data_IF_330176352208
#
_entry.id   IF_330176352208
#
_cell.length_a   1.000
_cell.length_b   1.000
_cell.length_c   1.000
_cell.angle_alpha   90.00
_cell.angle_beta   90.00
_cell.angle_gamma   90.00
#
_symmetry.space_group_name_H-M   'P 1'
#
loop_
_entity.id
_entity.type
_entity.pdbx_description
1 polymer ?
#
# COMPACT_ATOMS: atom_id res chain seq x y z
N UNK A 1 -10.91 -10.35 7.39
CA UNK A 1 -11.22 -8.94 7.04
C UNK A 1 -10.65 -8.37 8.52
N UNK A 2 -11.44 -8.59 9.38
CA UNK A 2 -11.07 -7.84 11.17
C UNK A 2 -9.61 -7.41 11.07
N UNK A 3 -8.39 -8.37 10.47
CA UNK A 3 -7.21 -7.69 10.18
C UNK A 3 -6.51 -6.74 9.34
N UNK A 4 -7.41 -6.43 8.33
CA UNK A 4 -7.12 -5.82 7.61
C UNK A 4 -7.85 -4.40 7.95
N UNK A 5 -9.01 -4.58 8.05
CA UNK A 5 -9.71 -3.29 8.83
C UNK A 5 -9.03 -2.29 10.10
N UNK A 6 -8.48 -3.41 10.94
CA UNK A 6 -7.42 -2.87 12.19
C UNK A 6 -6.53 -2.60 11.54
N UNK A 7 -5.76 -3.24 10.82
CA UNK A 7 -4.27 -2.27 9.88
C UNK A 7 -4.48 -1.13 9.09
N UNK A 8 -5.75 -0.75 9.08
CA UNK A 8 -6.35 0.34 7.89
C UNK A 8 -6.11 1.32 9.11
N UNK A 9 -6.95 1.18 10.01
CA UNK A 9 -7.37 1.99 11.19
C UNK A 9 -6.55 2.52 11.74
N UNK A 10 -5.20 1.53 12.23
CA UNK A 10 -3.96 2.24 12.60
C UNK A 10 -3.05 2.82 11.32
N UNK A 11 -3.21 2.81 10.18
CA UNK A 11 -2.74 3.53 8.96
C UNK A 11 -3.47 5.09 9.23
N UNK A 12 -4.88 5.02 9.31
CA UNK A 12 -5.72 5.86 9.27
C UNK A 12 -5.32 7.34 10.64
N UNK A 13 -4.84 6.28 11.82
CA UNK A 13 -4.61 7.46 12.88
C UNK A 13 -3.56 7.46 12.91
N UNK A 14 -2.59 7.61 12.50
CA UNK A 14 -1.31 8.18 11.89
C UNK A 14 -1.09 8.93 10.97
N UNK A 15 -1.83 8.56 10.10
CA UNK A 15 -2.02 9.49 8.57
C UNK A 15 -2.73 10.78 9.01
N UNK A 16 -3.85 10.99 10.01
CA UNK A 16 -4.45 11.97 10.02
C UNK A 16 -4.10 13.06 11.22
N UNK A 17 -2.40 12.72 11.58
CA UNK A 17 -1.73 13.57 12.56
C UNK A 17 -0.62 14.46 11.54
N UNK A 18 -0.85 14.31 10.26
CA UNK A 18 0.39 14.60 9.81
C UNK A 18 1.74 13.78 9.59
N UNK A 19 1.81 12.25 10.36
CA UNK A 19 2.84 11.55 10.54
C UNK A 19 3.00 11.00 9.13
N UNK A 20 3.73 9.90 8.73
CA UNK A 20 4.24 9.23 7.83
C UNK A 20 3.64 7.88 8.48
N UNK A 21 2.64 7.14 8.00
CA UNK A 21 2.32 6.10 8.10
C UNK A 21 3.13 4.79 7.34
N UNK A 22 3.82 4.89 7.27
CA UNK A 22 4.69 3.98 5.66
C UNK A 22 4.55 2.14 6.86
N UNK A 23 4.59 2.23 7.81
CA UNK A 23 4.48 0.99 8.44
C UNK A 23 3.36 0.44 8.80
N UNK A 24 2.52 1.35 8.82
CA UNK A 24 1.00 1.00 9.09
C UNK A 24 0.42 0.26 7.53
N UNK A 25 0.70 1.36 6.74
CA UNK A 25 0.39 1.43 5.31
C UNK A 25 0.66 -0.35 4.62
N UNK A 26 2.26 -0.70 5.20
CA UNK A 26 2.89 -2.21 4.93
C UNK A 26 2.16 -3.29 5.50
N UNK A 27 1.39 -2.94 6.92
CA UNK A 27 0.99 -3.68 7.39
C UNK A 27 -0.33 -3.69 6.55
N UNK A 28 -1.16 -3.26 6.28
CA UNK A 28 -2.35 -3.29 5.81
C UNK A 28 -2.10 -3.95 4.37
N UNK A 29 -1.52 -4.17 3.58
CA UNK A 29 -0.73 -4.89 2.43
C UNK A 29 -0.66 -6.63 2.92
N UNK A 30 0.12 -6.23 3.78
CA UNK A 30 0.40 -7.96 4.88
C UNK A 30 -0.87 -8.56 4.89
N UNK A 31 -1.49 -7.46 5.82
CA UNK A 31 -2.82 -8.36 6.11
C UNK A 31 -3.94 -8.97 4.41
N UNK A 32 -3.91 -7.97 3.32
CA UNK A 32 -4.30 -8.69 2.40
C UNK A 32 -3.80 -9.73 2.05
N UNK A 33 -2.22 -9.72 1.54
CA UNK A 33 -1.82 -10.79 1.25
C UNK A 33 -1.66 -12.16 2.36
N UNK A 34 -1.83 -12.12 3.66
CA UNK A 34 -2.45 -13.50 4.25
C UNK A 34 -3.48 -13.96 4.04
N UNK A 35 -4.73 -12.83 3.58
CA UNK A 35 -5.87 -13.23 3.38
C UNK A 35 -6.00 -14.08 2.28
N UNK A 36 -5.26 -13.98 1.62
CA UNK A 36 -4.85 -14.68 -0.35
C UNK A 36 -5.23 -16.15 0.27
N UNK A 37 -4.69 -16.99 1.85
CA UNK A 37 -3.46 -18.05 2.45
C UNK A 37 -2.98 -18.77 1.24
N UNK A 38 -1.71 -17.72 0.84
CA UNK A 38 -1.10 -18.06 -0.51
C UNK A 38 -0.07 -17.58 0.32
N UNK A 39 1.21 -19.02 0.61
CA UNK A 39 2.31 -18.81 1.09
C UNK A 39 3.05 -17.89 0.26
N UNK A 40 3.23 -18.37 -0.93
CA UNK A 40 4.12 -17.94 -2.12
C UNK A 40 4.12 -15.99 -2.15
N UNK A 41 2.62 -15.90 -1.86
CA UNK A 41 2.44 -14.30 -1.99
C UNK A 41 2.86 -13.70 -0.70
N UNK A 42 2.76 -14.37 0.42
CA UNK A 42 3.05 -14.00 1.79
C UNK A 42 4.40 -13.77 1.61
N UNK A 43 4.97 -15.19 0.95
CA UNK A 43 7.07 -14.45 1.40
C UNK A 43 7.49 -13.72 0.51
N UNK A 44 6.49 -13.92 -0.87
CA UNK A 44 7.21 -12.56 -1.74
C UNK A 44 7.29 -11.40 -1.11
N UNK A 45 5.75 -10.57 -0.44
CA UNK A 45 5.80 -9.92 0.49
C UNK A 45 6.44 -9.43 1.02
N UNK A 46 7.11 -10.27 2.17
CA UNK A 46 8.24 -10.13 3.80
C UNK A 46 9.43 -10.03 2.39
N UNK A 47 9.66 -10.10 1.58
CA UNK A 47 10.78 -9.78 0.33
C UNK A 47 11.03 -8.91 -0.16
N UNK A 48 9.70 -8.24 -0.87
CA UNK A 48 9.78 -6.82 -1.56
C UNK A 48 9.73 -6.09 -1.04
N UNK A 49 8.94 -5.98 0.62
CA UNK A 49 8.13 -5.12 1.24
C UNK A 49 9.26 -3.98 2.00
N UNK A 50 10.55 -4.69 2.49
CA UNK A 50 12.18 -4.01 2.82
C UNK A 50 12.24 -2.97 1.95
N UNK A 51 12.64 -3.62 0.64
CA UNK A 51 13.41 -2.78 -0.22
C UNK A 51 12.55 -1.97 -0.77
N UNK A 52 11.20 -1.71 -1.07
CA UNK A 52 10.55 -0.94 -1.38
C UNK A 52 10.09 0.19 0.12
N UNK A 53 10.01 -0.01 1.04
CA UNK A 53 10.50 0.88 2.12
C UNK A 53 11.90 1.96 2.02
N UNK A 54 12.47 1.15 1.59
CA UNK A 54 14.20 1.84 1.86
C UNK A 54 14.51 2.54 0.70
N UNK A 55 13.20 2.00 -0.67
CA UNK A 55 13.54 3.25 -2.05
C UNK A 55 12.30 4.20 -1.55
N UNK A 56 11.14 4.30 -0.97
CA UNK A 56 10.08 5.15 -0.88
C UNK A 56 11.01 6.28 0.43
N UNK A 57 11.18 5.64 1.56
CA UNK A 57 11.61 6.43 2.35
C UNK A 57 12.98 7.19 2.21
N UNK A 58 14.23 6.74 1.62
CA UNK A 58 15.67 7.54 1.63
C UNK A 58 15.50 8.23 0.39
N UNK A 59 14.55 8.57 -0.78
CA UNK A 59 13.94 9.12 -1.41
C UNK A 59 13.18 10.09 -1.53
N UNK A 60 12.24 10.43 -0.61
CA UNK A 60 11.23 10.99 -0.56
C UNK A 60 10.42 10.99 -1.36
N UNK A 61 10.44 10.06 -2.40
CA UNK A 61 9.39 9.80 -3.73
C UNK A 61 7.83 9.99 -3.17
N UNK A 62 7.65 9.94 -2.34
CA UNK A 62 6.11 10.58 -1.90
C UNK A 62 6.02 11.73 -0.89
N UNK A 63 5.44 13.02 -1.46
CA UNK A 63 5.19 14.18 -0.81
C UNK A 63 4.90 13.75 0.71
N UNK A 64 5.08 14.53 1.84
CA UNK A 64 4.85 14.87 3.09
C UNK A 64 3.43 14.09 3.14
N UNK A 65 2.38 14.43 2.06
CA UNK A 65 1.21 14.21 2.24
C UNK A 65 0.13 12.94 1.71
N UNK A 66 1.28 11.93 1.55
CA UNK A 66 0.88 11.00 0.79
C UNK A 66 -0.21 9.61 1.29
N UNK A 67 0.69 9.52 2.71
CA UNK A 67 -0.04 8.66 3.85
C UNK A 67 -1.65 9.32 3.68
N UNK A 68 -1.95 10.68 3.69
CA UNK A 68 -3.10 10.53 3.95
C UNK A 68 -3.84 10.72 2.74
N UNK A 69 -3.63 11.28 1.74
CA UNK A 69 -4.25 10.64 0.54
C UNK A 69 -4.84 9.67 0.28
N UNK A 70 -3.52 8.46 0.74
CA UNK A 70 -3.64 6.45 0.60
C UNK A 70 -4.65 6.55 1.11
N UNK A 71 -5.59 7.30 2.72
CA UNK A 71 -6.47 6.61 2.90
C UNK A 71 -8.13 6.81 2.45
N UNK A 72 -8.27 7.31 1.17
CA UNK A 72 -9.09 7.25 0.25
C UNK A 72 -9.49 5.66 -0.29
N UNK A 73 -7.94 5.85 -1.11
CA UNK A 73 -7.53 5.03 -1.76
C UNK A 73 -7.64 3.45 -0.64
N UNK A 74 -7.23 3.40 0.00
CA UNK A 74 -7.12 2.01 0.92
C UNK A 74 -8.80 1.92 1.64
N UNK A 75 -9.37 2.46 1.59
CA UNK A 75 -11.13 2.61 1.99
C UNK A 75 -11.45 1.73 0.90
N UNK A 76 -11.57 2.62 -0.75
CA UNK A 76 -12.40 1.85 -1.67
C UNK A 76 -11.49 0.30 -1.95
N UNK A 77 -10.56 -0.05 -1.73
CA UNK A 77 -9.51 -1.53 -1.73
C UNK A 77 -10.67 -2.06 -0.58
N UNK A 78 -10.46 -1.90 0.70
CA UNK A 78 -11.25 -2.45 1.57
C UNK A 78 -12.69 -2.81 1.36
N UNK A 79 -13.26 -1.78 0.89
CA UNK A 79 -14.46 -1.74 0.61
C UNK A 79 -15.25 -3.05 -0.79
N UNK A 80 -14.19 -2.52 -1.55
CA UNK A 80 -14.50 -3.84 -2.74
C UNK A 80 -14.02 -5.28 -2.06
N UNK A 81 -13.04 -5.69 -1.39
CA UNK A 81 -12.47 -7.16 -0.70
C UNK A 81 -13.49 -7.28 0.29
N UNK A 82 -14.73 -6.00 1.22
CA UNK A 82 -15.21 -6.88 2.18
C UNK A 82 -16.71 -7.13 1.37
N UNK A 83 -16.90 -6.56 0.15
CA UNK A 83 -17.57 -6.82 -1.01
C UNK A 83 -17.77 -8.28 -1.88
N UNK A 84 -16.26 -8.93 -1.64
CA UNK A 84 -16.00 -9.88 -2.53
C UNK A 84 -16.01 -9.25 -3.74
N UNK A 85 -15.60 -8.10 -4.24
CA UNK A 85 -15.89 -7.78 -5.66
C UNK A 85 -14.15 -7.63 -6.02
N UNK A 86 -13.75 -8.95 -7.09
CA UNK A 86 -12.61 -9.12 -7.06
C UNK A 86 -11.87 -7.83 -8.19
N UNK A 87 -12.89 -7.55 -9.61
CA UNK A 87 -12.71 -6.60 -9.98
C UNK A 87 -12.43 -5.18 -10.06
N UNK A 88 -13.43 -4.91 -8.63
CA UNK A 88 -13.14 -3.29 -7.87
C UNK A 88 -11.83 -3.09 -7.24
N UNK A 89 -11.44 -4.46 -6.58
CA UNK A 89 -10.14 -4.51 -5.80
C UNK A 89 -8.84 -4.18 -6.49
N UNK A 90 -9.00 -5.41 -7.31
CA UNK A 90 -7.97 -4.95 -8.57
C UNK A 90 -7.45 -3.61 -8.91
N UNK A 91 -8.70 -3.18 -9.67
CA UNK A 91 -8.96 -1.73 -10.14
C UNK A 91 -8.45 -0.69 -9.14
N UNK A 92 -8.82 -0.92 -7.61
CA UNK A 92 -8.64 -0.04 -6.43
C UNK A 92 -7.31 -0.12 -6.46
N UNK A 93 -6.78 -1.41 -6.64
CA UNK A 93 -5.23 -1.73 -5.93
C UNK A 93 -4.18 -1.28 -7.02
N UNK A 94 -4.50 -1.15 -8.30
CA UNK A 94 -3.70 -0.90 -9.66
C UNK A 94 -3.61 0.94 -9.46
N UNK A 95 -4.86 1.34 -9.05
CA UNK A 95 -4.64 2.55 -9.12
C UNK A 95 -4.44 3.70 -7.92
N UNK A 96 -4.13 3.12 -6.50
CA UNK A 96 -3.52 3.17 -5.49
C UNK A 96 -1.78 3.17 -5.31
N UNK A 97 -1.22 2.10 -6.84
CA UNK A 97 -0.01 1.98 -7.12
C UNK A 97 0.79 2.75 -8.17
N UNK A 98 -0.16 3.47 -8.92
CA UNK A 98 -0.03 4.03 -10.14
C UNK A 98 1.15 5.03 -10.14
N UNK A 99 0.76 6.04 -8.48
CA UNK A 99 1.96 6.92 -8.51
C UNK A 99 2.94 6.41 -8.20
N UNK A 100 3.67 5.35 -7.29
CA UNK A 100 4.75 4.42 -7.21
C UNK A 100 5.53 4.32 -8.76
N UNK A 101 4.53 3.55 -9.27
CA UNK A 101 4.71 2.82 -10.81
C UNK A 101 5.21 3.75 -11.40
N UNK A 102 4.84 4.85 -11.63
CA UNK A 102 5.27 6.49 -12.26
C UNK A 102 6.55 6.45 -11.84
N UNK A 103 6.83 6.88 -10.54
CA UNK A 103 8.50 7.39 -10.27
C UNK A 103 8.95 6.30 -10.74
N UNK A 104 8.84 4.71 -10.84
CA UNK A 104 9.68 3.67 -10.94
C UNK A 104 10.19 3.74 -12.84
N UNK A 105 9.30 4.56 -13.30
CA UNK A 105 9.38 4.28 -14.84
C UNK A 105 10.04 5.48 -15.20
N UNK A 106 9.75 7.11 -14.45
CA UNK A 106 10.64 7.83 -15.17
C UNK A 106 11.90 7.60 -13.97
N UNK A 107 12.04 6.70 -13.41
CA UNK A 107 13.55 6.75 -12.64
C UNK A 107 14.67 5.81 -13.96
N UNK A 108 13.37 5.19 -14.27
CA UNK A 108 14.62 4.36 -15.67
C UNK A 108 14.98 4.96 -16.77
N UNK A 109 14.58 6.39 -17.10
CA UNK A 109 14.52 7.16 -18.10
C UNK A 109 16.11 7.83 -17.65
N UNK A 110 16.46 8.25 -16.55
CA UNK A 110 17.37 9.35 -15.88
C UNK A 110 18.94 8.38 -15.95
N UNK A 111 18.42 6.77 -16.05
CA UNK A 111 20.08 5.73 -15.68
C UNK A 111 20.50 5.30 -17.00
N UNK A 112 19.78 5.85 -18.60
CA UNK A 112 20.41 5.56 -19.43
C UNK A 112 20.64 7.05 -20.35
#
# INVERSE_FOLDING_TARGET
LAEIETALKDHEKRATKGLNAFEEDMIFHMKIASAAKNQVIEGMMLIVVPDLIRTIVERKICGTDRSTRAIAEHKNILDAIALQDVATAEAAMHLHLEEIMKVSRDYKTVLL
#
